data_IF_637216222381
#
_entry.id   IF_637216222381
#
_cell.length_a   1.000
_cell.length_b   1.000
_cell.length_c   1.000
_cell.angle_alpha   90.00
_cell.angle_beta   90.00
_cell.angle_gamma   90.00
#
_symmetry.space_group_name_H-M   'P 1'
#
loop_
_entity.id
_entity.type
_entity.pdbx_description
1 polymer ?
#
# COMPACT_ATOMS: atom_id res chain seq x y z
N UNK A 1 -1.34 -10.26 21.45
CA UNK A 1 -0.52 -11.06 20.48
C UNK A 1 -1.68 -11.07 18.68
N UNK A 2 -1.23 -10.65 17.94
CA UNK A 2 -1.56 -10.37 16.39
C UNK A 2 -1.99 -11.52 16.28
N UNK A 3 -3.41 -11.64 15.91
CA UNK A 3 -3.72 -13.14 14.89
C UNK A 3 -4.00 -12.74 13.91
N UNK A 4 -3.03 -12.81 13.23
CA UNK A 4 -3.14 -12.90 11.47
C UNK A 4 -4.13 -13.45 10.65
N UNK A 5 -4.47 -14.75 11.46
CA UNK A 5 -5.83 -14.92 10.90
C UNK A 5 -7.71 -14.09 10.77
N UNK A 6 -7.07 -13.48 11.69
CA UNK A 6 -8.29 -12.15 12.10
C UNK A 6 -8.20 -11.32 10.87
N UNK A 7 -6.93 -11.01 9.91
CA UNK A 7 -7.21 -10.58 8.46
C UNK A 7 -7.59 -10.93 7.62
N UNK A 8 -8.08 -11.88 7.65
CA UNK A 8 -8.33 -12.72 6.15
C UNK A 8 -10.00 -12.20 5.71
N UNK A 9 -9.97 -11.78 4.78
CA UNK A 9 -11.50 -10.98 3.98
C UNK A 9 -12.21 -12.01 3.41
N UNK A 10 -13.35 -12.29 3.45
CA UNK A 10 -14.05 -13.13 2.82
C UNK A 10 -15.67 -12.74 2.84
N UNK A 11 -15.88 -11.39 3.27
CA UNK A 11 -17.28 -10.98 2.87
C UNK A 11 -17.44 -10.00 3.38
N UNK A 12 -17.86 -9.42 3.24
CA UNK A 12 -18.30 -7.70 3.52
C UNK A 12 -18.27 -7.33 4.95
N UNK A 13 -18.75 -8.26 6.05
CA UNK A 13 -18.80 -8.35 7.05
C UNK A 13 -17.18 -8.14 7.70
N UNK A 14 -16.40 -9.71 7.30
CA UNK A 14 -15.27 -9.30 7.65
C UNK A 14 -13.97 -8.46 7.09
N UNK A 15 -14.48 -8.06 6.15
CA UNK A 15 -14.07 -6.83 5.45
C UNK A 15 -14.08 -5.20 6.65
N UNK A 16 -15.45 -5.25 6.91
CA UNK A 16 -15.21 -4.57 8.04
C UNK A 16 -14.39 -4.23 9.05
N UNK A 17 -14.47 -5.23 9.85
CA UNK A 17 -13.91 -6.27 10.75
C UNK A 17 -12.09 -5.98 10.58
N UNK A 18 -11.84 -6.11 9.69
CA UNK A 18 -10.50 -5.70 9.27
C UNK A 18 -10.18 -4.78 9.05
N UNK A 19 -10.85 -3.67 8.49
CA UNK A 19 -10.91 -2.37 8.34
C UNK A 19 -10.55 -1.50 9.67
N UNK A 20 -11.56 -2.08 11.09
CA UNK A 20 -11.15 -1.83 12.10
C UNK A 20 -9.72 -2.05 13.29
N UNK A 21 -9.74 -3.40 13.10
CA UNK A 21 -8.35 -4.40 13.09
C UNK A 21 -7.24 -3.15 13.05
N UNK A 22 -6.97 -2.68 11.28
CA UNK A 22 -6.12 -2.19 10.59
C UNK A 22 -5.71 -1.08 11.39
N UNK A 23 -7.03 -0.23 11.54
CA UNK A 23 -7.09 0.94 12.32
C UNK A 23 -6.69 1.10 13.91
N UNK A 24 -6.71 -0.02 14.25
CA UNK A 24 -5.89 -0.25 15.55
C UNK A 24 -4.59 -0.57 16.07
N UNK A 25 -4.48 -1.38 14.86
CA UNK A 25 -2.95 -1.46 14.39
C UNK A 25 -2.35 -0.65 13.57
N UNK A 26 -2.78 0.63 13.43
CA UNK A 26 -1.93 1.88 12.40
C UNK A 26 -1.61 2.45 14.21
N UNK A 27 -2.61 2.92 15.10
CA UNK A 27 -2.38 3.00 15.99
C UNK A 27 -1.34 2.80 16.92
N UNK A 28 -0.96 1.30 17.43
CA UNK A 28 -0.10 0.63 17.74
C UNK A 28 1.16 1.12 17.25
N UNK A 29 1.59 1.23 15.54
CA UNK A 29 2.36 1.34 14.71
C UNK A 29 2.80 2.91 15.39
N UNK A 30 1.76 3.95 15.02
CA UNK A 30 1.72 5.66 15.50
C UNK A 30 2.45 4.88 16.90
N UNK A 31 1.78 4.92 17.77
CA UNK A 31 2.86 4.92 19.37
C UNK A 31 3.91 4.07 19.73
N UNK A 32 4.36 3.13 18.58
CA UNK A 32 5.74 2.24 18.16
C UNK A 32 6.60 3.73 17.82
N UNK A 33 6.87 4.19 16.66
CA UNK A 33 7.27 5.15 16.15
C UNK A 33 7.62 6.67 17.49
N UNK A 34 6.38 7.32 18.01
CA UNK A 34 6.74 7.93 18.81
C UNK A 34 7.72 7.44 20.30
N UNK A 35 7.24 6.33 20.65
CA UNK A 35 8.69 5.65 21.27
C UNK A 35 10.00 5.38 21.23
N UNK A 36 10.02 5.28 19.53
CA UNK A 36 11.33 5.28 18.89
C UNK A 36 12.27 6.62 18.96
N UNK A 37 11.17 7.65 19.47
CA UNK A 37 11.45 9.08 19.32
C UNK A 37 11.70 9.81 17.77
N UNK A 38 10.95 9.42 17.09
CA UNK A 38 10.47 9.96 15.80
C UNK A 38 9.60 11.01 16.39
N UNK A 39 9.84 12.00 15.73
CA UNK A 39 9.14 13.66 15.89
C UNK A 39 7.47 13.04 15.37
N UNK A 40 6.61 13.96 16.28
CA UNK A 40 5.13 13.62 16.15
C UNK A 40 4.31 13.62 14.81
N UNK A 41 5.33 15.17 14.03
CA UNK A 41 4.29 15.24 12.71
C UNK A 41 4.76 13.99 11.99
N UNK A 42 6.05 13.67 11.87
CA UNK A 42 7.17 12.36 10.77
C UNK A 42 6.60 11.28 11.17
N UNK A 43 6.02 10.99 12.68
CA UNK A 43 5.36 9.86 12.86
C UNK A 43 3.37 9.43 12.28
N UNK A 44 3.00 10.67 12.15
CA UNK A 44 1.90 11.29 11.38
C UNK A 44 1.70 10.53 10.23
N UNK A 45 2.39 11.49 9.42
CA UNK A 45 2.96 11.35 8.13
C UNK A 45 3.43 9.82 7.84
N UNK A 46 4.20 9.20 8.40
CA UNK A 46 4.29 7.89 8.30
C UNK A 46 3.44 6.93 8.86
N UNK A 47 2.58 7.22 9.94
CA UNK A 47 1.33 6.47 9.96
C UNK A 47 0.21 6.50 8.80
N UNK A 48 0.30 8.17 8.40
CA UNK A 48 -0.86 8.31 7.50
C UNK A 48 -1.06 7.79 6.14
N UNK A 49 0.86 7.68 5.16
CA UNK A 49 0.93 6.90 4.69
C UNK A 49 1.01 5.47 4.37
N UNK A 50 0.89 4.74 5.44
CA UNK A 50 0.65 3.20 5.48
C UNK A 50 -0.71 2.99 5.60
N UNK A 51 -1.44 4.18 6.35
CA UNK A 51 -2.77 3.63 6.67
C UNK A 51 -3.85 3.97 5.00
N UNK A 52 -3.23 5.09 4.18
CA UNK A 52 -3.92 5.64 3.36
C UNK A 52 -3.45 4.04 2.02
N UNK A 53 -2.22 3.41 2.12
CA UNK A 53 -2.02 2.45 1.57
C UNK A 53 -3.02 0.79 2.32
N UNK A 54 -3.11 0.55 3.17
CA UNK A 54 -3.64 -0.63 3.75
C UNK A 54 -5.16 -0.38 3.67
N UNK A 55 -5.54 1.00 4.23
CA UNK A 55 -7.19 0.69 4.00
C UNK A 55 -7.89 1.09 2.79
N UNK A 56 -7.14 1.93 1.97
CA UNK A 56 -7.42 2.12 1.00
C UNK A 56 -8.00 1.10 -0.18
N UNK A 57 -6.34 0.84 -0.40
CA UNK A 57 -5.88 -0.35 -1.61
C UNK A 57 -5.77 -1.59 -1.13
N UNK A 58 -4.97 -2.08 -0.10
CA UNK A 58 -5.24 -3.85 0.31
C UNK A 58 -6.67 -3.86 0.71
N UNK A 59 -7.04 -3.65 1.35
CA UNK A 59 -8.74 -4.09 2.36
C UNK A 59 -10.11 -3.37 1.27
N UNK A 60 -9.63 -2.23 1.16
CA UNK A 60 -10.90 -1.62 0.36
C UNK A 60 -10.80 -2.20 -1.14
N UNK A 61 -9.38 -1.97 -1.94
CA UNK A 61 -9.28 -2.50 -3.41
C UNK A 61 -9.04 -3.63 -3.87
N UNK A 62 -7.65 -4.69 -2.79
CA UNK A 62 -7.75 -5.91 -3.33
C UNK A 62 -8.75 -6.21 -2.12
N UNK A 63 -9.20 -6.46 -1.04
CA UNK A 63 -9.64 -7.13 -0.07
C UNK A 63 -8.78 -8.92 0.37
N UNK A 64 -7.77 -8.18 0.71
CA UNK A 64 -6.50 -9.05 0.69
C UNK A 64 -5.93 -8.81 2.68
N UNK A 65 -5.83 -9.98 2.51
CA UNK A 65 -4.36 -9.72 4.10
C UNK A 65 -2.82 -9.55 4.05
N UNK A 66 -2.98 -8.27 4.89
CA UNK A 66 -2.25 -7.13 4.93
C UNK A 66 -1.04 -7.97 5.47
N UNK A 67 -1.25 -9.39 6.38
CA UNK A 67 -0.18 -10.27 6.29
C UNK A 67 0.51 -11.18 5.66
N UNK A 68 -0.03 -11.22 4.80
CA UNK A 68 0.39 -12.56 3.45
C UNK A 68 0.33 -11.77 1.85
N UNK A 69 0.68 -9.89 2.36
CA UNK A 69 0.39 -9.66 1.08
C UNK A 69 1.75 -10.11 -0.12
N UNK A 70 1.10 -10.33 -1.45
CA UNK A 70 2.39 -10.32 -2.41
C UNK A 70 2.78 -8.34 -2.45
N UNK A 71 4.55 -8.63 -2.18
CA UNK A 71 4.90 -7.30 -2.42
C UNK A 71 4.90 -6.56 -3.63
N UNK A 72 4.10 -7.42 -5.04
CA UNK A 72 3.98 -6.12 -5.98
C UNK A 72 2.63 -5.40 -6.16
N UNK A 73 1.96 -5.65 -4.82
CA UNK A 73 1.14 -5.04 -4.20
C UNK A 73 1.51 -3.15 -4.11
N UNK A 74 2.98 -3.08 -4.34
CA UNK A 74 3.19 -2.36 -3.55
C UNK A 74 3.33 -0.77 -5.07
N UNK A 75 3.94 -2.07 -6.07
CA UNK A 75 3.90 -1.67 -7.36
C UNK A 75 2.49 -1.14 -8.16
N UNK A 76 1.46 -1.87 -7.85
CA UNK A 76 0.12 -1.79 -8.26
C UNK A 76 -0.27 -0.74 -7.39
N UNK A 77 0.01 -0.29 -6.03
CA UNK A 77 -0.39 1.05 -5.73
C UNK A 77 -0.37 2.04 -6.15
N UNK A 78 1.20 2.35 -6.18
CA UNK A 78 1.97 3.92 -6.65
C UNK A 78 2.16 3.80 -8.56
N UNK A 79 2.13 2.52 -8.61
CA UNK A 79 2.54 2.68 -10.44
C UNK A 79 1.28 2.46 -11.22
N UNK A 80 -0.23 2.25 -10.44
CA UNK A 80 -1.54 2.14 -11.35
C UNK A 80 -2.40 2.77 -10.32
N UNK A 81 -2.69 1.99 -9.50
CA UNK A 81 -4.16 2.68 -9.02
C UNK A 81 -4.23 3.79 -8.09
N UNK A 82 -3.07 4.38 -7.74
CA UNK A 82 -2.84 5.71 -7.23
C UNK A 82 -3.36 6.98 -8.62
N UNK A 83 -2.20 6.43 -9.39
CA UNK A 83 -2.54 7.70 -11.01
C UNK A 83 -3.94 7.46 -11.33
N UNK A 84 -4.68 6.31 -11.53
CA UNK A 84 -6.22 6.26 -11.91
C UNK A 84 -7.03 6.89 -10.84
N UNK A 85 -6.61 6.89 -9.74
CA UNK A 85 -7.90 7.75 -8.30
C UNK A 85 -7.67 8.85 -8.17
N UNK A 86 -6.31 9.27 -8.91
CA UNK A 86 -5.94 11.08 -8.01
C UNK A 86 -5.80 11.76 -9.37
N UNK A 87 -6.43 12.98 -9.15
CA UNK A 87 -7.04 13.88 -10.54
C UNK A 87 -5.55 14.36 -10.74
N UNK A 88 -4.38 14.75 -10.13
CA UNK A 88 -3.40 15.05 -10.27
C UNK A 88 -2.11 13.70 -9.59
N UNK A 89 -1.47 13.02 -10.00
CA UNK A 89 -0.75 11.95 -9.49
C UNK A 89 0.79 12.68 -9.37
N UNK A 90 0.87 13.01 -7.94
CA UNK A 90 2.69 13.85 -8.09
C UNK A 90 3.13 12.84 -7.15
N UNK A 91 4.75 12.51 -7.84
CA UNK A 91 5.46 11.70 -6.92
C UNK A 91 5.84 11.99 -5.56
N UNK A 92 5.85 13.35 -4.97
CA UNK A 92 6.02 13.73 -3.49
C UNK A 92 5.05 12.90 -2.76
N UNK A 93 3.84 12.95 -3.05
CA UNK A 93 2.47 12.31 -2.31
C UNK A 93 3.34 10.55 -2.75
N UNK A 94 3.07 10.22 -3.30
CA UNK A 94 3.83 8.83 -3.40
C UNK A 94 4.70 8.13 -2.58
N UNK A 95 5.64 9.35 -3.17
CA UNK A 95 7.04 8.85 -1.93
C UNK A 95 7.54 9.14 -0.56
N UNK A 96 6.33 9.81 -0.30
CA UNK A 96 5.98 9.83 1.30
C UNK A 96 4.90 8.88 1.22
N UNK A 97 4.02 8.22 0.89
CA UNK A 97 3.38 7.53 1.36
C UNK A 97 4.05 6.19 1.41
N UNK A 98 4.64 5.74 0.46
CA UNK A 98 5.74 4.57 0.19
C UNK A 98 7.17 4.22 1.27
N UNK A 99 7.41 5.30 1.69
CA UNK A 99 8.13 5.55 2.84
C UNK A 99 6.87 5.01 4.08
N UNK A 100 6.23 5.28 4.36
CA UNK A 100 5.07 5.03 5.67
C UNK A 100 4.88 3.58 5.26
N UNK A 101 4.48 3.22 4.66
CA UNK A 101 4.53 1.65 3.72
C UNK A 101 5.99 1.06 4.36
N UNK A 102 6.83 1.46 3.76
CA UNK A 102 8.08 0.61 4.34
C UNK A 102 8.50 0.17 5.45
N UNK A 103 7.98 1.51 6.45
CA UNK A 103 8.57 1.01 7.94
C UNK A 103 7.29 0.55 8.50
N UNK A 104 6.31 0.42 8.37
CA UNK A 104 5.34 0.16 8.73
C UNK A 104 5.41 -1.42 8.40
N UNK A 105 5.83 -2.29 7.57
CA UNK A 105 6.11 -3.51 7.52
C UNK A 105 7.41 -4.11 7.91
N UNK A 106 8.51 -3.03 8.22
CA UNK A 106 9.57 -2.96 9.17
C UNK A 106 9.37 -3.56 10.71
N UNK A 107 8.46 -2.88 11.11
CA UNK A 107 7.60 -2.98 12.34
C UNK A 107 6.78 -3.81 12.37
N UNK A 108 6.16 -4.63 11.16
CA UNK A 108 5.41 -6.06 11.14
C UNK A 108 6.78 -7.19 11.06
N UNK A 109 7.70 -6.66 10.97
CA UNK A 109 8.92 -7.60 10.68
C UNK A 109 9.46 -7.91 11.82
N UNK A 110 9.83 -6.63 12.92
CA UNK A 110 9.95 -6.67 13.82
C UNK A 110 9.88 -7.86 15.19
N UNK A 111 7.84 -7.86 14.79
CA UNK A 111 6.83 -8.67 15.52
C UNK A 111 6.85 -9.74 14.85
N UNK A 112 7.88 -10.52 14.23
CA UNK A 112 7.46 -12.00 14.02
C UNK A 112 6.37 -12.13 12.37
N UNK A 113 5.78 -11.12 12.25
CA UNK A 113 4.63 -10.87 11.25
C UNK A 113 4.96 -11.20 9.88
N UNK A 114 5.98 -11.30 9.34
CA UNK A 114 6.13 -11.04 7.65
C UNK A 114 7.74 -11.58 8.06
N UNK A 115 8.12 -12.77 6.86
CA UNK A 115 9.47 -12.98 6.59
C UNK A 115 10.43 -12.42 5.94
N UNK A 116 11.55 -12.09 5.55
CA UNK A 116 12.86 -11.21 5.65
C UNK A 116 12.78 -11.17 4.27
N UNK A 117 12.24 -12.20 3.27
CA UNK A 117 12.02 -12.33 1.92
C UNK A 117 11.39 -10.88 1.61
N UNK A 118 9.98 -11.35 1.97
CA UNK A 118 8.62 -10.50 1.79
C UNK A 118 9.36 -8.68 2.10
N UNK A 119 10.13 -8.87 3.26
CA UNK A 119 10.63 -7.24 3.90
C UNK A 119 11.25 -6.63 2.65
N UNK A 120 12.35 -7.31 2.14
CA UNK A 120 13.27 -7.40 1.10
C UNK A 120 12.57 -6.02 -0.28
N UNK A 121 11.77 -7.63 -0.65
CA UNK A 121 11.02 -6.87 -1.77
C UNK A 121 9.89 -5.82 -1.52
N UNK A 122 9.63 -5.50 -0.59
CA UNK A 122 8.79 -4.23 -0.35
C UNK A 122 9.48 -3.18 -0.32
N UNK A 123 10.70 -3.30 0.20
CA UNK A 123 11.24 -1.94 0.75
C UNK A 123 12.30 -1.77 -0.82
N UNK A 124 12.27 -2.74 -1.54
CA UNK A 124 13.18 -2.34 -3.18
C UNK A 124 11.56 -1.88 -3.98
N UNK A 125 10.90 -2.48 -3.90
CA UNK A 125 9.64 -1.77 -4.36
C UNK A 125 9.82 -0.31 -4.08
N UNK A 126 9.28 -0.12 -2.93
CA UNK A 126 9.17 0.90 -2.14
C UNK A 126 9.86 2.01 -2.25
N UNK A 127 11.07 1.90 -2.84
CA UNK A 127 12.17 2.65 -2.97
C UNK A 127 12.68 3.00 -4.37
N UNK A 128 11.87 2.35 -5.55
CA UNK A 128 12.02 2.31 -6.72
C UNK A 128 11.07 3.51 -7.56
N UNK A 129 11.93 4.85 -6.68
CA UNK A 129 11.34 6.36 -7.83
C UNK A 129 10.95 6.55 -8.95
N UNK A 130 12.34 6.06 -9.55
CA UNK A 130 12.41 6.13 -11.40
C UNK A 130 11.01 5.62 -12.06
N UNK A 131 10.80 4.22 -11.19
CA UNK A 131 9.42 3.33 -11.94
C UNK A 131 8.42 4.08 -11.47
N UNK A 132 8.05 4.55 -10.82
CA UNK A 132 6.70 5.60 -10.37
C UNK A 132 6.66 6.72 -10.65
N UNK A 133 8.16 7.85 -11.24
CA UNK A 133 7.82 8.64 -12.05
C UNK A 133 7.74 8.22 -13.08
N UNK A 134 8.18 7.04 -13.91
CA UNK A 134 7.91 7.07 -15.39
C UNK A 134 6.70 6.51 -15.33
N UNK A 135 5.67 5.87 -14.44
CA UNK A 135 4.00 5.53 -14.54
C UNK A 135 4.02 6.43 -14.64
N UNK A 136 3.72 8.02 -13.89
CA UNK A 136 3.33 8.97 -14.04
C UNK A 136 3.15 9.71 -14.98
N UNK A 137 4.86 9.98 -15.52
CA UNK A 137 4.93 10.58 -17.25
C UNK A 137 4.20 9.81 -18.01
N UNK A 138 4.15 8.10 -18.49
CA UNK A 138 3.81 7.66 -19.64
C UNK A 138 2.49 7.46 -19.60
N UNK A 139 1.73 7.96 -17.84
CA UNK A 139 0.31 8.49 -18.05
C UNK A 139 -0.27 9.39 -18.65
N UNK A 140 0.24 10.10 -18.34
CA UNK A 140 -0.02 11.77 -18.82
C UNK A 140 0.24 11.91 -20.72
N UNK A 141 1.36 10.83 -21.12
CA UNK A 141 1.82 10.71 -22.71
C UNK A 141 0.64 9.97 -23.25
N UNK A 142 -0.58 8.91 -22.75
CA UNK A 142 -1.45 8.71 -23.21
C UNK A 142 -2.21 9.30 -24.39
N UNK A 143 -1.65 8.63 -25.40
CA UNK A 143 -2.44 9.06 -27.23
C UNK A 143 -3.07 7.68 -27.80
N UNK A 144 -4.57 7.79 -28.33
CA UNK A 144 -4.93 7.41 -28.93
C UNK A 144 -6.18 6.19 -27.87
N UNK A 145 -6.45 5.23 -28.96
CA UNK A 145 -7.50 4.50 -27.76
C UNK A 145 -6.76 3.33 -27.84
N UNK A 146 -5.54 3.16 -28.24
CA UNK A 146 -4.79 1.70 -27.44
C UNK A 146 -3.67 2.03 -26.48
N UNK A 147 -3.70 3.20 -25.92
CA UNK A 147 -2.09 3.81 -25.63
C UNK A 147 -2.51 3.66 -23.46
N UNK A 148 -4.08 3.61 -22.98
CA UNK A 148 -4.35 3.36 -22.16
C UNK A 148 -4.46 2.00 -21.81
N UNK A 149 -5.15 0.79 -22.18
CA UNK A 149 -5.01 -0.53 -22.14
C UNK A 149 -3.66 -1.08 -22.11
N UNK A 150 -2.95 -0.62 -22.61
CA UNK A 150 -1.49 -0.49 -22.74
C UNK A 150 -0.49 -0.76 -21.73
N UNK A 151 -0.78 0.76 -20.92
CA UNK A 151 -0.29 1.34 -19.50
C UNK A 151 -1.37 0.63 -18.56
N UNK A 152 -2.17 0.19 -18.72
CA UNK A 152 -2.72 -0.75 -17.96
C UNK A 152 -1.45 -2.25 -17.57
N UNK A 153 -1.29 -2.98 -18.56
CA UNK A 153 -0.88 -4.07 -18.70
C UNK A 153 0.52 -4.31 -18.29
N UNK A 154 1.61 -3.02 -18.27
CA UNK A 154 2.71 -2.86 -17.45
C UNK A 154 2.61 -3.09 -16.05
N UNK A 155 1.23 -2.45 -15.53
CA UNK A 155 1.36 -2.97 -14.05
C UNK A 155 0.28 -3.18 -13.84
N UNK A 156 -0.48 -4.54 -13.89
CA UNK A 156 -1.73 -4.98 -13.64
C UNK A 156 -2.23 -4.90 -12.03
N UNK A 157 -3.28 -4.35 -12.10
CA UNK A 157 -4.08 -4.26 -11.25
C UNK A 157 -4.49 -5.69 -11.03
N UNK A 158 -4.60 -6.18 -9.15
CA UNK A 158 -5.58 -7.25 -9.14
C UNK A 158 -5.97 -7.15 -10.10
N UNK A 159 -7.19 -8.71 -10.00
CA UNK A 159 -8.36 -8.67 -10.53
C UNK A 159 -9.73 -7.80 -9.71
N UNK A 160 -9.94 -6.70 -10.05
CA UNK A 160 -10.78 -6.53 -9.12
C UNK A 160 -11.62 -7.74 -9.34
N UNK A 161 -12.69 -8.39 -8.52
CA UNK A 161 -13.86 -8.95 -8.33
C UNK A 161 -14.59 -8.17 -9.14
N UNK A 162 -14.82 -8.02 -10.16
CA UNK A 162 -15.88 -7.25 -11.03
C UNK A 162 -17.36 -8.54 -10.85
N UNK A 163 -17.68 -7.59 -10.36
CA UNK A 163 -19.18 -7.99 -10.20
C UNK A 163 -19.51 -8.47 -11.86
N UNK A 164 -19.97 -9.35 -11.61
CA UNK A 164 -21.03 -10.32 -12.32
C UNK A 164 -22.18 -9.25 -12.29
#
# INVERSE_FOLDING_TARGET
MIDTNSFNIDSLESEIAVDHRCAALLKQFHANLLNEGIEPLDAGQLAHGADYFLREFIIGACRENLFSISPVRIRQFAGHWYIIKTLEPNLKEITQALQGVAIFYTYLHQQGKIDDTTLEKIKTYATDIDFYRRRIESFWDINGDTGYPQWCQDCPLPECASTA
#
